data_IF_681637176369
#
_entry.id   IF_681637176369
#
_cell.length_a   1.000
_cell.length_b   1.000
_cell.length_c   1.000
_cell.angle_alpha   90.00
_cell.angle_beta   90.00
_cell.angle_gamma   90.00
#
_symmetry.space_group_name_H-M   'P 1'
#
loop_
_entity.id
_entity.type
_entity.pdbx_description
1 polymer ?
#
# COMPACT_ATOMS: atom_id res chain seq x y z
N UNK A 1 -5.41 15.85 -14.86
CA UNK A 1 -6.61 14.92 -15.14
C UNK A 1 -5.81 13.55 -15.81
N UNK A 2 -4.73 14.56 -16.73
CA UNK A 2 -4.38 13.86 -17.83
C UNK A 2 -3.04 12.82 -17.00
N UNK A 3 -2.10 13.36 -15.75
CA UNK A 3 -1.37 12.26 -15.71
C UNK A 3 -1.87 11.41 -14.84
N UNK A 4 -2.94 11.35 -14.37
CA UNK A 4 -3.77 9.92 -13.36
C UNK A 4 -3.87 9.16 -14.87
N UNK A 5 -4.73 9.46 -16.02
CA UNK A 5 -4.71 8.80 -17.13
C UNK A 5 -3.80 8.52 -17.69
N UNK A 6 -2.50 9.15 -17.67
CA UNK A 6 -1.45 8.21 -18.76
C UNK A 6 -0.77 7.10 -17.33
N UNK A 7 -0.88 7.24 -16.09
CA UNK A 7 -0.39 6.60 -14.85
C UNK A 7 -1.35 5.38 -14.67
N UNK A 8 -2.69 5.36 -15.05
CA UNK A 8 -3.76 4.40 -14.90
C UNK A 8 -3.33 3.40 -16.61
N UNK A 9 -2.48 3.81 -17.31
CA UNK A 9 -1.90 2.53 -18.42
C UNK A 9 -0.86 1.94 -17.93
N UNK A 10 -0.17 2.13 -16.67
CA UNK A 10 0.91 1.36 -16.07
C UNK A 10 0.30 0.18 -15.46
N UNK A 11 0.81 -0.83 -16.28
CA UNK A 11 0.72 -2.15 -15.32
C UNK A 11 1.56 -2.09 -14.50
N UNK A 12 0.57 -2.56 -13.65
CA UNK A 12 0.76 -2.91 -12.11
C UNK A 12 0.27 -4.09 -11.34
N UNK A 13 0.84 -4.86 -10.60
CA UNK A 13 0.28 -6.04 -9.80
C UNK A 13 -0.81 -5.32 -8.72
N UNK A 14 -2.10 -5.61 -8.44
CA UNK A 14 -2.43 -5.63 -7.39
C UNK A 14 -2.77 -6.16 -6.06
N UNK A 15 -2.58 -5.80 -5.04
CA UNK A 15 -2.17 -6.54 -3.56
C UNK A 15 -3.24 -5.85 -2.64
N UNK A 16 -3.27 -6.51 -1.99
CA UNK A 16 -4.17 -5.85 -0.26
C UNK A 16 -3.14 -5.59 1.06
N UNK A 17 -2.91 -4.46 0.81
CA UNK A 17 -2.33 -4.30 2.70
C UNK A 17 -3.01 -4.90 4.00
N UNK A 18 -2.56 -4.83 4.49
CA UNK A 18 -3.11 -5.38 5.45
C UNK A 18 -1.89 -5.17 6.70
N UNK A 19 -2.83 -4.78 8.44
CA UNK A 19 -2.01 -4.37 9.07
C UNK A 19 -3.07 -4.45 10.60
N UNK A 20 -2.38 -4.88 12.01
CA UNK A 20 -3.11 -4.90 12.79
C UNK A 20 -3.39 -3.79 13.81
N UNK A 21 -4.22 -3.40 14.26
CA UNK A 21 -3.97 -2.11 15.13
C UNK A 21 -5.75 -1.66 15.99
N UNK A 22 -5.74 -1.03 16.90
CA UNK A 22 -6.84 -0.69 17.82
C UNK A 22 -7.68 -1.25 17.70
N UNK A 23 -7.16 -3.09 17.96
CA UNK A 23 -8.29 -4.23 18.27
C UNK A 23 -8.87 -4.94 17.07
N UNK A 24 -8.59 -4.84 15.70
CA UNK A 24 -8.69 -4.74 14.68
C UNK A 24 -7.82 -5.24 13.18
N UNK A 25 -8.83 -5.88 12.51
CA UNK A 25 -7.35 -5.77 11.21
C UNK A 25 -7.74 -4.60 10.57
N UNK A 26 -7.12 -3.88 10.00
CA UNK A 26 -7.09 -2.88 8.89
C UNK A 26 -6.89 -3.52 7.11
N UNK A 27 -7.33 -2.76 6.38
CA UNK A 27 -6.70 -3.18 4.68
C UNK A 27 -6.63 -2.09 3.99
N UNK A 28 -6.00 -2.08 2.86
CA UNK A 28 -6.70 -1.52 1.58
C UNK A 28 -6.04 -2.07 0.67
N UNK A 29 -6.70 -1.86 -0.83
CA UNK A 29 -6.16 -1.90 -1.95
C UNK A 29 -5.01 -0.77 -2.80
N UNK A 30 -3.94 -1.72 -3.14
CA UNK A 30 -2.74 -0.90 -3.79
C UNK A 30 -2.17 -1.44 -4.66
N UNK A 31 -1.90 -0.45 -5.17
CA UNK A 31 -0.75 -0.98 -6.55
C UNK A 31 0.50 -0.19 -6.89
N UNK A 32 1.20 1.01 -6.03
CA UNK A 32 2.20 1.43 -6.03
C UNK A 32 3.01 0.88 -4.96
N UNK A 33 3.80 -0.70 -5.48
CA UNK A 33 4.24 -1.53 -4.97
C UNK A 33 5.68 -1.59 -5.59
N UNK A 34 6.64 -1.89 -5.49
CA UNK A 34 8.09 -2.01 -5.36
C UNK A 34 8.71 -2.80 -5.10
N UNK A 35 9.51 -3.81 -5.23
CA UNK A 35 10.83 -4.43 -4.79
C UNK A 35 12.17 -3.26 -4.83
N UNK A 36 12.73 -3.07 -3.53
CA UNK A 36 13.86 -2.14 -3.79
C UNK A 36 15.24 -2.49 -3.07
N UNK A 37 15.12 -4.19 -2.32
CA UNK A 37 16.15 -4.80 -2.05
C UNK A 37 16.00 -6.06 -1.60
N UNK A 38 17.02 -7.01 -2.24
CA UNK A 38 16.50 -8.54 -1.88
C UNK A 38 17.45 -8.87 -0.87
N UNK A 39 18.32 -8.25 -0.86
CA UNK A 39 19.89 -8.47 0.55
C UNK A 39 19.93 -7.32 1.34
N UNK A 40 18.81 -6.69 2.36
CA UNK A 40 17.75 -7.34 3.16
C UNK A 40 17.00 -7.24 2.29
N UNK A 41 15.67 -8.04 2.16
CA UNK A 41 14.14 -8.05 1.11
C UNK A 41 13.70 -6.91 1.36
N UNK A 42 13.54 -5.80 1.06
CA UNK A 42 12.68 -4.32 1.42
C UNK A 42 12.10 -4.32 0.00
N UNK A 43 10.52 -4.06 0.68
CA UNK A 43 9.43 -3.58 -0.44
C UNK A 43 9.56 -2.17 -0.10
N UNK A 44 8.80 -1.25 -1.03
CA UNK A 44 8.32 0.52 -0.69
C UNK A 44 7.03 -0.03 -1.44
N UNK A 45 6.03 0.53 -0.62
CA UNK A 45 4.45 1.27 -0.74
C UNK A 45 4.25 2.75 -0.65
N UNK A 46 3.18 2.83 -1.58
CA UNK A 46 3.18 4.57 -1.02
C UNK A 46 1.60 4.77 -0.68
N UNK A 47 1.47 4.82 0.59
CA UNK A 47 0.22 5.30 0.81
C UNK A 47 -0.26 6.49 1.26
N UNK A 48 -1.23 7.01 1.06
CA UNK A 48 -2.00 8.49 1.34
C UNK A 48 -1.80 8.37 2.87
N UNK A 49 -1.66 9.84 3.33
CA UNK A 49 -1.16 10.26 4.67
C UNK A 49 -2.91 10.16 5.46
N UNK A 50 -3.65 10.56 4.97
CA UNK A 50 -5.08 10.77 5.26
C UNK A 50 -5.74 9.73 5.37
N UNK A 51 -5.06 8.58 4.65
CA UNK A 51 -5.70 7.07 4.70
C UNK A 51 -5.84 6.59 5.94
N UNK A 52 -6.54 6.16 6.84
CA UNK A 52 -7.14 5.63 8.06
C UNK A 52 -6.02 4.05 8.53
N UNK A 53 -5.51 3.68 7.19
CA UNK A 53 -4.35 2.65 7.31
C UNK A 53 -2.93 3.05 7.64
N UNK A 54 -3.07 4.76 7.37
CA UNK A 54 -1.32 5.28 7.44
C UNK A 54 -1.19 5.05 8.64
N UNK A 55 -1.82 5.28 10.27
CA UNK A 55 -1.89 5.75 11.17
C UNK A 55 -1.78 4.49 11.85
N UNK A 56 -2.59 3.04 11.43
CA UNK A 56 -2.62 1.66 11.84
C UNK A 56 -1.11 0.86 11.87
N UNK A 57 -0.58 1.67 10.11
CA UNK A 57 0.61 0.98 9.71
C UNK A 57 2.01 1.70 10.95
N UNK A 58 1.83 2.85 11.16
CA UNK A 58 2.76 3.52 12.30
C UNK A 58 2.65 3.27 13.35
N UNK A 59 1.61 2.92 14.16
CA UNK A 59 1.66 2.07 15.50
C UNK A 59 1.44 0.75 15.27
N UNK A 60 1.10 0.10 14.72
CA UNK A 60 1.57 -1.16 14.61
C UNK A 60 3.13 -1.80 14.07
N UNK A 61 3.81 -1.09 13.63
CA UNK A 61 5.16 -1.00 13.21
C UNK A 61 5.88 -1.74 12.19
N UNK A 62 4.55 -2.41 11.34
CA UNK A 62 4.74 -2.95 9.92
C UNK A 62 3.12 -2.84 9.18
N UNK A 63 3.35 -3.90 8.28
CA UNK A 63 2.11 -4.44 7.53
C UNK A 63 2.32 -5.72 6.77
N UNK A 64 1.28 -6.33 6.34
CA UNK A 64 1.32 -7.78 5.53
C UNK A 64 1.40 -7.04 4.15
N UNK A 65 1.28 -7.63 3.02
CA UNK A 65 1.06 -7.69 1.45
C UNK A 65 1.00 -9.34 1.36
N UNK A 66 -0.82 -9.22 0.28
CA UNK A 66 -1.29 -9.73 -0.64
C UNK A 66 -1.44 -9.54 -1.78
N UNK A 67 -0.58 -10.19 -2.29
CA UNK A 67 -0.40 -10.22 -4.39
C UNK A 67 -1.85 -11.15 -4.64
N UNK A 68 -2.59 -9.86 -5.36
CA UNK A 68 -3.97 -10.62 -5.79
C UNK A 68 -3.47 -11.41 -7.21
N UNK A 69 -4.34 -12.36 -7.38
CA UNK A 69 -4.44 -12.77 -8.74
C UNK A 69 -5.73 -12.53 -9.46
N UNK A 70 -5.99 -12.78 -10.50
CA UNK A 70 -7.04 -12.60 -11.47
C UNK A 70 -9.02 -12.92 -10.59
N UNK A 71 -8.67 -14.52 -10.13
CA UNK A 71 -10.10 -14.52 -9.15
C UNK A 71 -10.14 -13.69 -7.89
N UNK A 72 -9.84 -12.50 -7.45
CA UNK A 72 -9.58 -12.13 -6.43
C UNK A 72 -10.01 -10.79 -6.67
N UNK A 73 -10.37 -10.89 -7.62
CA UNK A 73 -10.77 -8.99 -8.25
C UNK A 73 -12.31 -8.50 -6.90
N UNK A 74 -12.96 -9.31 -6.60
CA UNK A 74 -13.91 -8.78 -5.82
C UNK A 74 -12.96 -8.99 -4.27
N UNK A 75 -12.39 -8.96 -4.00
CA UNK A 75 -11.72 -8.62 -2.56
C UNK A 75 -10.77 -7.33 -2.94
N UNK A 76 -10.08 -7.04 -4.12
CA UNK A 76 -9.72 -6.24 -4.48
C UNK A 76 -10.38 -4.63 -4.53
N UNK A 77 -11.62 -4.54 -5.26
CA UNK A 77 -12.42 -3.52 -4.92
C UNK A 77 -13.54 -3.62 -4.01
N UNK A 78 -13.45 -4.39 -2.85
CA UNK A 78 -13.80 -4.60 -1.36
C UNK A 78 -12.92 -3.92 -0.97
N UNK A 79 -11.40 -3.78 -0.74
CA UNK A 79 -10.66 -2.91 0.17
C UNK A 79 -10.06 -1.60 -0.52
N UNK A 80 -10.63 -1.28 -1.82
CA UNK A 80 -10.33 0.05 -2.51
C UNK A 80 -11.51 1.02 -2.09
N UNK A 81 -12.53 0.22 -1.53
CA UNK A 81 -14.27 0.94 -1.35
C UNK A 81 -13.80 1.72 0.18
N UNK A 82 -14.29 2.98 -0.10
CA UNK A 82 -14.26 4.18 0.63
C UNK A 82 -15.69 3.83 1.68
N UNK A 83 -15.44 4.10 3.09
CA UNK A 83 -16.32 3.76 3.75
C UNK A 83 -16.88 2.49 4.35
N UNK A 84 -16.76 1.39 3.60
CA UNK A 84 -16.87 0.12 4.21
C UNK A 84 -16.72 0.29 6.19
N UNK A 85 -17.35 -1.16 6.59
CA UNK A 85 -17.13 -1.39 7.54
C UNK A 85 -15.37 -1.38 8.27
N UNK A 86 -15.49 -1.53 9.09
CA UNK A 86 -13.34 -1.23 9.46
C UNK A 86 -13.62 -2.81 10.72
N UNK A 87 -15.17 -3.22 11.25
CA UNK A 87 -14.85 -4.36 12.35
C UNK A 87 -15.27 -5.62 10.97
N UNK A 88 -15.34 -6.66 11.25
CA UNK A 88 -15.67 -7.74 10.30
C UNK A 88 -15.26 -7.66 8.69
N UNK A 89 -14.22 -6.73 8.22
CA UNK A 89 -14.11 -6.56 7.34
C UNK A 89 -13.88 -7.78 6.32
N UNK A 90 -13.11 -8.70 6.90
CA UNK A 90 -12.42 -9.93 6.23
C UNK A 90 -13.06 -10.93 6.28
N UNK A 91 -14.40 -10.88 6.89
CA UNK A 91 -15.13 -12.31 7.09
C UNK A 91 -15.52 -12.90 6.10
N UNK A 92 -15.49 -12.33 4.93
CA UNK A 92 -16.37 -12.75 3.55
C UNK A 92 -14.68 -13.29 2.65
N UNK A 93 -13.77 -13.32 3.30
CA UNK A 93 -12.16 -13.58 2.48
C UNK A 93 -11.73 -14.54 3.09
N UNK A 94 -11.03 -15.87 2.52
CA UNK A 94 -9.89 -16.77 3.28
C UNK A 94 -8.80 -16.06 3.59
N UNK A 95 -8.54 -15.62 4.96
CA UNK A 95 -7.04 -15.11 5.10
C UNK A 95 -6.18 -16.78 5.06
N UNK A 96 -5.01 -16.50 4.43
CA UNK A 96 -4.26 -17.09 4.97
C UNK A 96 -2.58 -16.41 5.02
N UNK A 97 -2.05 -16.68 6.05
CA UNK A 97 -1.10 -16.18 6.34
C UNK A 97 0.29 -17.03 6.15
N UNK A 98 1.11 -16.47 5.50
CA UNK A 98 2.64 -16.96 5.16
C UNK A 98 3.38 -16.66 5.73
N UNK A 99 4.60 -17.01 6.50
CA UNK A 99 5.36 -16.21 7.55
C UNK A 99 6.89 -16.82 6.29
N UNK A 100 7.23 -15.63 5.98
CA UNK A 100 8.60 -16.56 5.54
C UNK A 100 9.41 -16.11 6.27
N UNK A 101 10.66 -17.37 6.49
CA UNK A 101 11.60 -17.69 7.99
C UNK A 101 12.36 -16.91 6.96
N UNK A 102 12.50 -15.81 6.27
CA UNK A 102 13.71 -14.23 6.17
C UNK A 102 12.44 -13.25 7.14
N UNK A 103 13.23 -13.25 8.11
CA UNK A 103 12.81 -11.68 8.79
C UNK A 103 12.52 -10.71 8.02
N UNK A 104 11.20 -11.20 7.45
CA UNK A 104 9.82 -10.18 7.44
C UNK A 104 9.57 -9.40 8.40
N UNK A 105 10.41 -8.38 9.10
CA UNK A 105 9.53 -7.03 10.13
C UNK A 105 10.04 -6.55 8.76
N UNK A 106 8.68 -6.16 8.01
CA UNK A 106 8.11 -4.99 7.27
C UNK A 106 8.64 -3.59 8.86
N UNK A 107 9.59 -3.41 8.86
CA UNK A 107 9.91 -1.97 9.04
C UNK A 107 10.08 -1.53 7.74
N UNK A 108 9.24 -0.96 6.96
CA UNK A 108 8.84 0.08 6.64
C UNK A 108 9.24 1.36 7.15
N UNK A 109 10.60 1.77 7.38
CA UNK A 109 11.14 3.14 7.68
C UNK A 109 9.67 3.95 7.06
N UNK A 110 8.50 4.31 6.99
CA UNK A 110 7.64 5.13 6.90
C UNK A 110 8.47 6.42 6.59
N UNK A 111 9.57 6.89 6.20
CA UNK A 111 9.86 8.45 5.79
C UNK A 111 9.03 8.80 5.07
N UNK A 112 7.76 9.54 5.71
CA UNK A 112 7.45 10.74 5.48
C UNK A 112 8.18 11.20 4.84
N UNK A 113 7.93 11.28 3.26
CA UNK A 113 8.13 12.02 2.38
C UNK A 113 7.91 13.43 2.68
N UNK A 114 8.58 14.40 3.64
CA UNK A 114 8.59 15.48 3.87
C UNK A 114 8.39 16.54 2.68
N UNK A 115 8.03 18.14 3.17
CA UNK A 115 7.10 19.10 2.31
C UNK A 115 8.47 19.25 1.61
N UNK A 116 9.90 19.14 1.60
CA UNK A 116 11.03 19.29 1.20
C UNK A 116 10.77 18.56 -0.39
N UNK A 117 10.52 17.40 -0.74
CA UNK A 117 10.36 16.56 -2.01
C UNK A 117 9.13 17.35 -2.74
N UNK A 118 8.44 18.34 -2.69
CA UNK A 118 7.33 19.08 -3.40
C UNK A 118 8.18 19.35 -4.37
N UNK A 119 9.33 20.07 -4.01
CA UNK A 119 9.98 21.00 -4.80
C UNK A 119 10.27 20.54 -6.10
N UNK A 120 10.45 18.71 -5.96
CA UNK A 120 11.50 18.34 -6.73
C UNK A 120 10.41 17.25 -7.86
N UNK A 121 8.77 17.66 -7.39
CA UNK A 121 7.97 16.88 -8.07
C UNK A 121 7.64 18.16 -9.23
N UNK A 122 7.59 19.66 -8.57
CA UNK A 122 7.29 20.92 -9.62
C UNK A 122 8.41 20.71 -10.35
N UNK A 123 9.11 20.49 -10.38
CA UNK A 123 10.40 20.91 -11.73
C UNK A 123 10.60 19.36 -12.37
N UNK A 124 9.23 19.14 -13.23
CA UNK A 124 9.72 18.23 -14.21
C UNK A 124 9.60 19.25 -15.30
N UNK A 125 9.94 18.96 -16.55
CA UNK A 125 10.79 19.53 -17.67
C UNK A 125 9.59 20.65 -18.50
N UNK A 126 9.61 21.50 -18.15
CA UNK A 126 8.77 22.79 -18.70
C UNK A 126 9.84 23.88 -18.63
N UNK A 127 11.33 24.00 -18.36
CA UNK A 127 12.00 25.14 -18.70
C UNK A 127 13.25 25.00 -19.94
N UNK A 128 12.43 25.24 -20.86
CA UNK A 128 13.35 26.25 -21.84
C UNK A 128 12.53 27.09 -22.41
N UNK A 129 13.66 28.51 -23.25
CA UNK A 129 12.90 29.45 -22.58
C UNK A 129 11.90 30.40 -23.76
#
# INVERSE_FOLDING_TARGET
AEFRAAISRLASGVVVLSAHGDGHDHAMTATAIASVSLDPPLLLTCVEQAARFHEVVLDAGGFAISILGHAQRRAADWFATPGRPLIGQFDQFPVVVFTLDALIVTLAHVRSIGPEWGHILKQGPDSRP
#
